data_IF_094835038357
#
_entry.id   IF_094835038357
#
_cell.length_a   1.000
_cell.length_b   1.000
_cell.length_c   1.000
_cell.angle_alpha   90.00
_cell.angle_beta   90.00
_cell.angle_gamma   90.00
#
_symmetry.space_group_name_H-M   'P 1'
#
loop_
_entity.id
_entity.type
_entity.pdbx_description
1 polymer ?
#
# COMPACT_ATOMS: atom_id res chain seq x y z
N UNK A 1 -10.99 -18.47 -11.74
CA UNK A 1 -10.91 -17.24 -11.62
C UNK A 1 -11.38 -15.95 -10.85
N UNK A 2 -11.28 -15.81 -9.41
CA UNK A 2 -11.94 -15.49 -8.58
C UNK A 2 -12.01 -13.78 -9.40
N UNK A 3 -12.85 -13.03 -9.76
CA UNK A 3 -12.76 -12.03 -10.18
C UNK A 3 -12.71 -10.81 -8.83
N UNK A 4 -11.40 -10.30 -9.31
CA UNK A 4 -10.72 -9.30 -7.97
C UNK A 4 -11.18 -7.78 -8.47
N UNK A 5 -11.56 -7.70 -8.07
CA UNK A 5 -12.04 -5.69 -8.12
C UNK A 5 -11.15 -5.20 -7.04
N UNK A 6 -10.18 -4.02 -7.51
CA UNK A 6 -9.75 -2.98 -6.96
C UNK A 6 -10.91 -1.65 -6.90
N UNK A 7 -11.71 -1.07 -6.15
CA UNK A 7 -12.19 0.51 -6.32
C UNK A 7 -11.36 1.16 -6.00
N UNK A 8 -10.77 2.08 -6.63
CA UNK A 8 -10.11 3.13 -6.57
C UNK A 8 -11.29 4.60 -6.53
N UNK A 9 -10.95 5.23 -5.39
CA UNK A 9 -11.75 6.54 -4.69
C UNK A 9 -10.51 7.61 -4.65
N UNK A 10 -11.15 8.56 -5.43
CA UNK A 10 -10.29 9.84 -5.81
C UNK A 10 -10.13 10.02 -7.13
N UNK A 11 -8.75 11.09 -7.36
CA UNK A 11 -8.24 11.47 -8.69
C UNK A 11 -7.98 10.18 -9.16
N UNK A 12 -8.15 9.62 -10.23
CA UNK A 12 -7.55 9.14 -11.21
C UNK A 12 -6.56 9.54 -12.42
N UNK A 13 -6.90 10.63 -13.19
CA UNK A 13 -6.98 10.91 -14.21
C UNK A 13 -5.89 12.59 -14.53
N UNK A 14 -6.49 13.31 -13.21
CA UNK A 14 -5.94 14.54 -13.18
C UNK A 14 -4.09 14.30 -12.85
N UNK A 15 -3.88 14.00 -11.66
CA UNK A 15 -2.71 13.77 -10.77
C UNK A 15 -1.39 12.42 -11.52
N UNK A 16 -0.61 13.34 -12.60
CA UNK A 16 0.06 12.44 -13.22
C UNK A 16 0.60 11.02 -12.38
N UNK A 17 1.17 10.97 -10.89
CA UNK A 17 1.64 9.79 -10.37
C UNK A 17 0.30 8.57 -10.58
N UNK A 18 -0.78 9.00 -10.03
CA UNK A 18 -2.13 8.07 -10.29
C UNK A 18 -2.22 7.35 -11.33
N UNK A 19 -2.29 8.18 -12.48
CA UNK A 19 -2.31 8.18 -14.02
C UNK A 19 -0.93 6.82 -14.25
N UNK A 20 -0.20 7.06 -13.84
CA UNK A 20 0.93 6.12 -13.74
C UNK A 20 0.51 5.23 -12.76
N UNK A 21 -0.04 4.71 -12.16
CA UNK A 21 0.04 4.05 -10.81
C UNK A 21 -0.66 3.02 -11.47
N UNK A 22 -1.77 3.28 -11.59
CA UNK A 22 -3.29 2.84 -12.42
C UNK A 22 -2.84 2.45 -13.63
N UNK A 23 -2.28 2.82 -14.46
CA UNK A 23 -1.38 2.00 -15.81
C UNK A 23 -0.92 0.60 -16.06
N UNK A 24 0.05 0.69 -14.30
CA UNK A 24 0.77 -0.41 -14.52
C UNK A 24 0.04 -1.48 -13.34
N UNK A 25 -1.48 -1.44 -12.89
CA UNK A 25 -1.41 -2.09 -12.32
C UNK A 25 -2.80 -2.87 -13.01
N UNK A 26 -3.33 -2.18 -14.10
CA UNK A 26 -4.54 -2.56 -14.95
C UNK A 26 -4.31 -3.83 -15.17
N UNK A 27 -3.08 -4.22 -15.58
CA UNK A 27 -2.88 -5.87 -16.61
C UNK A 27 -3.31 -6.88 -15.41
N UNK A 28 -3.14 -6.38 -14.10
CA UNK A 28 -2.94 -7.42 -12.85
C UNK A 28 -4.28 -7.72 -11.98
N UNK A 29 -5.07 -6.23 -12.22
CA UNK A 29 -6.93 -6.48 -12.11
C UNK A 29 -7.33 -5.62 -12.07
N UNK A 30 -8.63 -5.74 -11.89
CA UNK A 30 -9.55 -4.77 -12.66
C UNK A 30 -9.73 -3.62 -12.03
N UNK A 31 -9.45 -2.43 -12.36
CA UNK A 31 -9.73 -1.44 -11.68
C UNK A 31 -11.53 -0.78 -12.09
N UNK A 32 -11.83 -0.43 -10.85
CA UNK A 32 -13.00 0.40 -10.94
C UNK A 32 -12.98 1.74 -10.16
N UNK A 33 -13.49 3.00 -10.60
CA UNK A 33 -13.31 3.92 -10.05
C UNK A 33 -14.35 4.55 -9.65
N UNK A 34 -14.46 5.70 -8.71
CA UNK A 34 -14.99 6.72 -8.10
C UNK A 34 -14.82 8.17 -7.93
N UNK A 35 -15.06 9.28 -7.92
CA UNK A 35 -14.63 9.76 -7.87
C UNK A 35 -14.69 10.66 -6.03
N UNK A 36 -15.40 9.99 -5.63
CA UNK A 36 -15.42 10.52 -4.08
C UNK A 36 -15.98 9.06 -3.43
N UNK A 37 -15.86 8.98 -2.25
CA UNK A 37 -16.58 7.64 -0.86
C UNK A 37 -17.71 7.99 -1.27
N UNK A 38 -18.72 9.24 -1.54
CA UNK A 38 -20.75 8.58 -1.54
C UNK A 38 -20.35 8.46 -2.80
N UNK A 39 -19.80 8.57 -3.94
CA UNK A 39 -19.83 7.90 -5.48
C UNK A 39 -20.13 6.20 -5.15
N UNK A 40 -19.31 6.18 -4.29
CA UNK A 40 -19.03 4.76 -4.64
C UNK A 40 -19.79 3.88 -3.71
N UNK A 41 -20.64 4.60 -2.58
CA UNK A 41 -22.11 4.20 -2.15
C UNK A 41 -23.20 4.02 -2.74
N UNK A 42 -23.13 5.07 -3.79
CA UNK A 42 -24.11 5.87 -4.58
C UNK A 42 -24.61 4.50 -6.06
N UNK A 43 -23.18 4.51 -6.33
CA UNK A 43 -23.05 3.43 -7.84
C UNK A 43 -23.54 1.98 -7.43
N UNK A 44 -24.56 1.88 -7.72
CA UNK A 44 -25.56 0.49 -7.20
C UNK A 44 -25.31 -0.66 -8.69
N UNK A 45 -24.47 0.14 -10.17
CA UNK A 45 -24.36 -0.17 -11.09
C UNK A 45 -22.60 -1.09 -11.54
N UNK A 46 -21.93 -0.24 -10.68
CA UNK A 46 -20.51 -0.63 -10.79
C UNK A 46 -19.87 -1.18 -9.85
N UNK A 47 -20.35 -1.02 -8.60
CA UNK A 47 -19.87 -2.27 -7.72
C UNK A 47 -21.17 -4.02 -6.96
N UNK A 48 -20.92 -4.61 -8.67
CA UNK A 48 -22.00 -5.62 -8.63
C UNK A 48 -21.22 -6.42 -7.64
N UNK A 49 -19.88 -6.58 -7.58
CA UNK A 49 -18.89 -7.33 -7.13
C UNK A 49 -17.98 -6.82 -5.78
N UNK A 50 -18.12 -7.44 -4.84
CA UNK A 50 -17.15 -6.97 -3.41
C UNK A 50 -15.96 -6.79 -4.08
N UNK A 51 -15.46 -5.33 -3.72
CA UNK A 51 -13.82 -5.20 -3.96
C UNK A 51 -13.13 -5.79 -3.36
N UNK A 52 -12.11 -6.48 -3.53
CA UNK A 52 -11.05 -7.14 -2.85
C UNK A 52 -10.01 -6.26 -2.06
N UNK A 53 -9.95 -4.86 -2.88
CA UNK A 53 -8.87 -4.07 -2.43
C UNK A 53 -10.06 -2.46 -2.73
N UNK A 54 -9.76 -1.77 -1.76
CA UNK A 54 -9.63 -0.02 -2.11
C UNK A 54 -9.05 0.90 -1.80
N UNK A 55 -8.48 1.41 -2.51
CA UNK A 55 -7.50 2.28 -2.99
C UNK A 55 -8.28 3.50 -2.60
N UNK A 56 -7.38 4.69 -1.60
CA UNK A 56 -7.80 5.98 -1.24
C UNK A 56 -6.51 6.94 -2.07
N UNK A 57 -7.53 7.73 -3.07
CA UNK A 57 -6.31 7.99 -3.52
C UNK A 57 -5.70 9.42 -2.94
N UNK A 58 -4.96 9.83 -2.35
CA UNK A 58 -4.95 10.90 -1.49
C UNK A 58 -3.73 12.07 -2.05
N UNK A 59 -4.05 12.96 -2.94
CA UNK A 59 -3.62 13.81 -3.73
C UNK A 59 -2.71 15.37 -3.01
N UNK A 60 -3.34 15.37 -1.08
CA UNK A 60 -2.74 16.07 -0.12
C UNK A 60 -3.26 15.29 1.45
N UNK A 61 -2.70 16.07 2.11
CA UNK A 61 -2.99 15.88 3.35
C UNK A 61 -3.92 15.91 3.79
N UNK A 62 -5.19 15.01 4.52
CA UNK A 62 -6.43 14.99 5.45
C UNK A 62 -7.42 15.25 4.82
N UNK A 63 -7.36 14.79 3.08
CA UNK A 63 -8.20 14.56 2.20
C UNK A 63 -9.23 13.80 2.27
N UNK A 64 -8.79 12.57 3.10
CA UNK A 64 -9.37 11.39 3.59
C UNK A 64 -9.68 11.28 5.18
N UNK A 65 -11.08 11.32 5.46
CA UNK A 65 -11.13 11.16 6.84
C UNK A 65 -11.90 9.71 7.48
N UNK A 66 -11.18 10.08 8.71
CA UNK A 66 -11.32 8.62 9.51
C UNK A 66 -12.92 7.78 9.53
N UNK A 67 -14.01 8.77 9.72
CA UNK A 67 -15.55 8.51 9.48
C UNK A 67 -15.72 7.68 7.88
N UNK A 68 -14.93 8.53 7.05
CA UNK A 68 -15.01 8.13 5.68
C UNK A 68 -14.85 5.85 5.67
N UNK A 69 -13.19 6.11 6.02
CA UNK A 69 -12.78 4.51 6.24
C UNK A 69 -13.72 3.68 7.19
N UNK A 70 -13.81 4.15 8.26
CA UNK A 70 -14.82 3.10 8.91
C UNK A 70 -16.35 2.93 8.21
N UNK A 71 -17.39 4.00 7.44
CA UNK A 71 -18.34 3.61 6.35
C UNK A 71 -17.92 2.59 4.90
N UNK A 72 -16.81 2.77 4.87
CA UNK A 72 -16.13 1.78 3.35
C UNK A 72 -16.13 0.19 4.50
N UNK A 73 -15.17 0.46 6.09
CA UNK A 73 -15.21 -1.19 6.50
C UNK A 73 -16.75 -1.46 6.52
N UNK A 74 -17.40 -0.91 7.10
CA UNK A 74 -18.91 -0.85 7.36
C UNK A 74 -19.71 -1.68 6.34
N UNK A 75 -19.49 -1.55 5.16
CA UNK A 75 -20.12 -1.87 3.88
C UNK A 75 -19.31 -2.78 3.24
N UNK A 76 -17.90 -3.07 3.08
CA UNK A 76 -16.59 -4.11 2.88
C UNK A 76 -16.01 -4.79 3.70
N UNK A 77 -16.43 -5.35 4.46
CA UNK A 77 -15.71 -5.50 6.02
C UNK A 77 -14.43 -6.82 5.41
N UNK A 78 -14.80 -7.06 4.20
CA UNK A 78 -13.88 -8.04 3.58
C UNK A 78 -12.45 -7.57 3.16
N UNK A 79 -12.69 -6.18 2.36
CA UNK A 79 -12.18 -5.37 1.48
C UNK A 79 -10.47 -5.09 2.31
N UNK A 80 -9.74 -4.89 1.58
CA UNK A 80 -8.50 -3.99 2.14
C UNK A 80 -8.11 -2.66 1.88
N UNK A 81 -8.47 -2.05 2.85
CA UNK A 81 -8.20 -0.43 2.45
C UNK A 81 -6.87 0.13 2.22
N UNK A 82 -6.21 0.70 1.48
CA UNK A 82 -4.80 1.03 0.72
C UNK A 82 -5.26 2.83 0.66
N UNK A 83 -4.40 3.37 1.24
CA UNK A 83 -4.18 4.72 0.94
C UNK A 83 -3.07 5.47 0.01
N UNK A 84 -3.12 5.28 -0.87
CA UNK A 84 -2.19 5.59 -1.84
C UNK A 84 -1.62 7.40 -2.21
N UNK A 85 -0.88 7.43 -1.42
CA UNK A 85 -0.39 9.39 -1.32
C UNK A 85 0.66 9.20 -2.33
N UNK A 86 0.09 10.97 -2.75
CA UNK A 86 1.32 11.48 -3.55
C UNK A 86 2.68 11.88 -2.99
N UNK A 87 3.30 12.63 -4.19
CA UNK A 87 4.18 13.41 -3.50
C UNK A 87 4.18 14.75 -2.41
N UNK A 88 3.01 15.14 -2.61
CA UNK A 88 2.52 16.38 -1.74
C UNK A 88 1.44 15.33 -0.38
N UNK A 89 1.58 14.10 -0.30
CA UNK A 89 1.16 13.77 0.95
C UNK A 89 2.45 13.16 1.90
N UNK A 90 3.43 12.77 1.10
CA UNK A 90 4.78 12.44 1.93
C UNK A 90 5.00 13.18 2.92
N UNK A 91 4.77 14.33 2.94
CA UNK A 91 5.10 15.26 4.67
C UNK A 91 3.97 14.80 5.91
N UNK A 92 2.72 14.09 5.40
CA UNK A 92 1.82 13.38 6.72
C UNK A 92 2.36 12.60 7.45
N UNK A 93 3.15 11.68 6.44
CA UNK A 93 3.64 10.88 7.31
C UNK A 93 4.79 11.05 8.86
N UNK A 94 4.98 12.19 8.69
CA UNK A 94 5.46 13.04 9.52
C UNK A 94 4.84 13.39 10.89
N UNK A 95 3.91 13.92 10.75
CA UNK A 95 2.80 15.05 11.38
C UNK A 95 1.85 15.04 11.18
N UNK A 96 1.16 13.99 10.50
CA UNK A 96 -0.26 14.18 10.57
C UNK A 96 -1.25 12.89 11.31
N UNK A 97 -2.50 12.87 11.24
CA UNK A 97 -3.14 11.70 12.27
C UNK A 97 -3.12 10.34 11.23
N UNK A 98 -2.58 9.32 11.74
CA UNK A 98 -2.75 8.00 10.75
C UNK A 98 -4.67 7.64 10.97
N UNK A 99 -4.60 7.15 9.24
CA UNK A 99 -5.85 6.67 9.61
C UNK A 99 -5.92 5.46 9.94
N UNK A 100 -6.86 4.96 10.85
CA UNK A 100 -6.83 3.79 11.85
C UNK A 100 -7.34 2.80 10.55
N UNK A 101 -6.97 1.33 10.17
CA UNK A 101 -7.61 0.16 9.64
C UNK A 101 -7.05 0.42 8.29
N UNK A 102 -6.25 1.61 7.86
CA UNK A 102 -5.89 1.81 6.87
C UNK A 102 -4.11 1.85 6.45
N UNK A 103 -3.43 1.05 4.86
CA UNK A 103 -2.27 0.73 4.90
C UNK A 103 -2.14 1.61 3.79
N UNK A 104 -1.03 2.58 4.74
CA UNK A 104 -0.37 3.85 3.50
C UNK A 104 0.95 3.36 2.76
N UNK A 105 0.97 3.15 1.65
CA UNK A 105 1.75 3.04 0.46
C UNK A 105 1.58 4.61 -0.39
N UNK A 106 3.24 4.99 -0.51
CA UNK A 106 3.51 6.10 -1.36
C UNK A 106 3.37 5.35 -2.80
N UNK A 107 2.77 6.37 -3.99
CA UNK A 107 2.14 6.26 -5.38
C UNK A 107 3.53 5.60 -5.54
N UNK A 108 5.01 5.61 -5.65
CA UNK A 108 5.88 4.66 -6.17
C UNK A 108 6.03 3.59 -6.31
N UNK A 109 5.89 3.31 -4.69
CA UNK A 109 5.99 1.57 -4.16
C UNK A 109 4.78 1.16 -4.74
N UNK A 110 3.99 1.57 -5.04
CA UNK A 110 2.35 0.76 -4.87
C UNK A 110 2.15 -0.03 -5.52
N UNK A 111 2.79 -0.14 -7.31
CA UNK A 111 2.76 -0.75 -8.30
C UNK A 111 3.76 -2.52 -7.86
N UNK A 112 4.85 -2.29 -7.61
CA UNK A 112 5.15 -3.51 -6.96
C UNK A 112 5.05 -4.01 -5.61
N UNK A 113 4.39 -3.38 -4.87
CA UNK A 113 3.84 -4.44 -4.11
C UNK A 113 2.59 -4.80 -4.39
N UNK A 114 1.70 -3.52 -5.15
CA UNK A 114 0.30 -5.14 -5.76
C UNK A 114 0.61 -6.31 -6.13
N UNK A 115 1.86 -6.06 -6.86
CA UNK A 115 1.89 -7.11 -7.84
C UNK A 115 2.63 -8.64 -6.30
N UNK A 116 3.71 -8.28 -5.74
CA UNK A 116 3.84 -8.69 -4.76
C UNK A 116 2.83 -10.00 -3.89
N UNK A 117 1.93 -8.68 -3.60
CA UNK A 117 0.80 -9.14 -2.84
C UNK A 117 -0.38 -10.23 -3.59
N UNK A 118 -0.90 -9.75 -4.53
CA UNK A 118 -1.47 -10.57 -5.64
C UNK A 118 -0.81 -11.78 -6.01
N UNK A 119 0.63 -11.84 -5.86
CA UNK A 119 0.81 -13.38 -6.09
C UNK A 119 1.09 -13.98 -4.74
N UNK A 120 1.39 -13.62 -3.96
CA UNK A 120 1.08 -13.83 -2.66
C UNK A 120 -0.06 -14.65 -2.13
N UNK A 121 -1.49 -14.10 -2.43
CA UNK A 121 -2.56 -14.06 -2.61
C UNK A 121 -3.12 -15.49 -3.42
N UNK A 122 -2.51 -15.46 -4.57
CA UNK A 122 -2.23 -16.40 -5.05
C UNK A 122 -1.48 -18.14 -4.71
N UNK A 123 -0.57 -17.71 -4.06
CA UNK A 123 -0.08 -19.00 -3.77
C UNK A 123 -0.42 -19.63 -2.47
N UNK A 124 -1.78 -18.80 -1.91
CA UNK A 124 -2.38 -18.80 -0.61
C UNK A 124 -0.76 -18.21 1.02
N UNK A 125 -0.04 -17.61 0.06
CA UNK A 125 1.20 -17.12 1.21
C UNK A 125 0.73 -15.95 2.27
N UNK A 126 1.02 -15.57 3.30
CA UNK A 126 0.87 -14.71 3.94
C UNK A 126 1.44 -13.23 3.55
N UNK A 127 0.62 -12.04 3.73
CA UNK A 127 0.86 -10.71 2.55
C UNK A 127 0.27 -9.73 4.20
N UNK A 128 1.34 -8.50 3.93
CA UNK A 128 0.43 -7.50 4.53
C UNK A 128 -0.67 -7.24 4.73
N UNK A 129 -1.84 -7.56 2.98
CA UNK A 129 -3.38 -7.87 3.26
C UNK A 129 -4.02 -8.55 3.85
N UNK A 130 -3.02 -9.93 3.62
CA UNK A 130 -3.98 -10.70 4.85
C UNK A 130 -4.26 -10.51 6.52
N UNK A 131 -3.00 -10.01 6.71
CA UNK A 131 -3.31 -9.25 8.34
C UNK A 131 -4.39 -8.18 8.39
N UNK A 132 -4.56 -8.50 9.87
CA UNK A 132 -5.65 -7.79 10.47
C UNK A 132 -5.57 -6.97 10.42
N UNK A 133 -6.52 -5.72 10.37
CA UNK A 133 -6.78 -4.15 10.36
C UNK A 133 -6.15 -3.93 11.72
N UNK A 134 -6.16 -3.84 12.62
CA UNK A 134 -5.05 -4.21 13.98
C UNK A 134 -4.00 -4.30 13.95
N UNK A 135 -3.17 -4.87 12.60
CA UNK A 135 -2.21 -5.48 12.96
C UNK A 135 -0.84 -4.03 13.18
N UNK A 136 -0.19 -3.68 14.10
CA UNK A 136 0.50 -2.44 13.70
C UNK A 136 1.43 -2.48 12.47
N UNK A 137 1.91 -1.06 12.56
CA UNK A 137 2.70 -1.03 10.70
C UNK A 137 3.88 -1.94 11.04
N UNK A 138 4.81 -2.07 11.99
CA UNK A 138 5.84 -2.73 12.11
C UNK A 138 5.39 -4.26 11.71
N UNK A 139 4.45 -4.87 12.70
CA UNK A 139 3.90 -6.53 12.18
C UNK A 139 3.99 -6.47 11.04
N UNK A 140 3.21 -5.38 10.05
CA UNK A 140 2.90 -5.89 8.59
C UNK A 140 4.25 -5.53 7.90
N UNK A 141 5.33 -4.97 8.31
CA UNK A 141 6.41 -4.75 7.97
C UNK A 141 7.62 -6.03 8.07
N UNK A 142 7.21 -6.61 9.35
CA UNK A 142 8.25 -7.61 9.33
C UNK A 142 7.41 -8.75 8.31
N UNK A 143 5.81 -8.85 8.53
CA UNK A 143 5.19 -9.85 7.49
C UNK A 143 6.02 -10.02 5.53
N UNK A 144 5.90 -8.37 5.53
CA UNK A 144 6.55 -8.41 4.27
C UNK A 144 8.29 -8.81 3.84
N UNK A 145 8.80 -8.79 4.79
CA UNK A 145 10.46 -9.06 5.08
C UNK A 145 10.75 -10.61 5.46
N UNK A 146 10.02 -10.86 5.72
CA UNK A 146 10.19 -12.44 6.08
C UNK A 146 9.99 -13.01 4.78
N UNK A 147 11.21 -13.01 4.03
CA UNK A 147 11.71 -14.14 2.63
C UNK A 147 11.25 -15.82 3.37
N UNK A 148 9.97 -16.55 3.06
CA UNK A 148 10.27 -17.75 2.90
C UNK A 148 11.46 -18.88 2.50
N UNK A 149 12.49 -18.08 2.23
CA UNK A 149 13.95 -18.48 1.56
C UNK A 149 14.58 -19.37 3.32
N UNK A 150 14.52 -20.72 3.41
CA UNK A 150 15.05 -21.07 4.27
C UNK A 150 16.43 -20.38 4.39
N UNK A 151 17.27 -20.12 5.19
CA UNK A 151 18.40 -19.51 5.73
C UNK A 151 19.74 -19.87 5.34
N UNK A 152 19.42 -21.43 4.79
CA UNK A 152 21.00 -22.15 4.24
C UNK A 152 21.47 -21.92 3.19
N UNK A 153 20.81 -20.65 2.04
CA UNK A 153 21.59 -20.04 1.29
C UNK A 153 21.46 -18.86 0.84
N UNK A 154 21.77 -17.90 1.69
CA UNK A 154 22.66 -16.64 1.64
C UNK A 154 24.26 -16.75 0.65
N UNK A 155 24.56 -16.51 -0.33
CA UNK A 155 25.35 -16.74 -0.96
C UNK A 155 25.91 -15.24 -0.72
N UNK A 156 27.14 -15.00 -0.18
CA UNK A 156 27.19 -13.70 0.01
C UNK A 156 26.88 -12.23 0.91
N UNK A 157 27.27 -11.94 2.08
CA UNK A 157 26.36 -10.91 2.77
C UNK A 157 26.60 -10.14 1.57
N UNK A 158 25.04 -9.09 1.32
CA UNK A 158 24.74 -8.57 0.32
C UNK A 158 25.70 -6.88 0.65
N UNK A 159 26.10 -6.60 -0.13
CA UNK A 159 26.81 -5.52 0.17
C UNK A 159 26.06 -4.00 -0.04
N UNK A 160 26.23 -3.60 1.11
CA UNK A 160 25.19 -2.08 1.33
C UNK A 160 25.94 -1.35 1.01
N UNK A 161 25.86 -0.20 0.01
CA UNK A 161 26.96 1.06 -0.34
C UNK A 161 25.98 1.94 0.52
N UNK A 162 26.53 2.93 1.30
CA UNK A 162 25.85 3.82 2.03
C UNK A 162 26.57 4.89 1.24
N UNK A 163 25.81 5.97 0.71
CA UNK A 163 25.56 7.00 0.68
C UNK A 163 25.62 8.40 1.57
N UNK A 164 26.59 9.04 1.85
CA UNK A 164 26.10 10.21 2.84
C UNK A 164 26.81 11.14 2.61
N UNK A 165 26.58 12.50 3.15
CA UNK A 165 26.64 13.91 2.99
C UNK A 165 27.71 14.40 3.70
N UNK A 166 28.25 13.68 5.05
CA UNK A 166 29.62 13.35 5.95
C UNK A 166 30.12 12.26 6.22
N UNK A 167 31.40 12.26 5.85
CA UNK A 167 32.43 11.05 6.37
C UNK A 167 31.77 10.29 7.99
N UNK A 168 30.88 11.00 8.93
CA UNK A 168 30.52 10.96 9.95
C UNK A 168 29.18 10.13 10.13
N UNK A 169 28.62 10.54 8.96
CA UNK A 169 27.46 9.68 9.00
C UNK A 169 27.74 8.55 8.18
N UNK A 170 28.56 8.23 7.24
CA UNK A 170 29.09 7.18 6.57
C UNK A 170 29.75 6.36 7.64
N UNK A 171 30.29 6.77 8.54
CA UNK A 171 30.83 5.78 9.73
C UNK A 171 29.71 5.42 10.81
N UNK A 172 28.81 6.19 11.13
CA UNK A 172 27.72 5.80 11.75
C UNK A 172 26.81 4.70 11.47
N UNK A 173 26.13 4.89 10.00
CA UNK A 173 25.78 3.59 8.85
C UNK A 173 26.67 2.71 9.03
N UNK A 174 27.50 2.52 8.90
CA UNK A 174 28.62 1.34 8.74
C UNK A 174 28.46 0.80 9.57
N UNK A 175 28.81 1.24 11.08
CA UNK A 175 28.71 0.64 12.16
C UNK A 175 27.15 0.05 12.69
N UNK A 176 26.10 0.86 12.26
CA UNK A 176 25.33 -0.04 12.02
C UNK A 176 24.45 -1.51 11.76
N UNK A 177 25.34 -0.82 10.35
CA UNK A 177 24.93 -2.37 8.97
C UNK A 177 26.01 -3.40 9.99
N UNK A 178 26.71 -3.45 10.02
CA UNK A 178 28.35 -4.23 10.72
C UNK A 178 27.41 -4.62 11.78
N UNK A 179 26.43 -4.31 13.13
CA UNK A 179 26.02 -4.91 13.88
C UNK A 179 24.93 -5.22 14.00
N UNK A 180 24.43 -5.32 12.97
CA UNK A 180 22.84 -6.07 12.47
C UNK A 180 23.37 -7.47 11.87
#
# INVERSE_FOLDING_TARGET
>A
PTNRGLLWIGDMHHTTEFCHVVHAIRGDIEVHHCPTVNDAFNDSTNCACEPTIICLAETHSGQMQQGDVFRLIQRWPLSRIISVSSCLSDGRRRSGPVLKGVLEVPWHDFPARMKVWLQRIDSGATSSLTHPMTSRRDERWFAEGVKDQPFSEIPDPPTVTAAASSRTMAEAVGELVAAA
#
